data_IF_431834850756
#
_entry.id   IF_431834850756
#
_cell.length_a   1.000
_cell.length_b   1.000
_cell.length_c   1.000
_cell.angle_alpha   90.00
_cell.angle_beta   90.00
_cell.angle_gamma   90.00
#
_symmetry.space_group_name_H-M   'P 1'
#
loop_
_entity.id
_entity.type
_entity.pdbx_description
1 polymer ?
#
# COMPACT_ATOMS: atom_id res chain seq x y z
N UNK A 1 -18.18 2.74 8.30
CA UNK A 1 -16.56 1.64 8.27
C UNK A 1 -15.99 2.32 8.55
N UNK A 2 -14.94 1.73 9.02
CA UNK A 2 -13.56 2.20 9.87
C UNK A 2 -12.69 2.00 8.60
N UNK A 3 -12.22 3.48 7.70
CA UNK A 3 -11.24 3.26 6.94
C UNK A 3 -10.04 2.31 7.11
N UNK A 4 -9.44 2.07 8.21
CA UNK A 4 -8.63 1.26 8.89
C UNK A 4 -8.63 -0.25 8.88
N UNK A 5 -10.20 -0.52 8.99
CA UNK A 5 -10.75 -2.12 9.37
C UNK A 5 -11.06 -2.48 7.59
N UNK A 6 -10.76 -1.65 6.84
CA UNK A 6 -11.27 -2.09 5.32
C UNK A 6 -10.22 -2.17 4.64
N UNK A 7 -9.39 -1.34 5.02
CA UNK A 7 -7.21 -1.68 4.41
C UNK A 7 -6.64 -2.78 4.80
N UNK A 8 -7.17 -3.18 6.08
CA UNK A 8 -6.50 -3.77 7.00
C UNK A 8 -7.10 -5.27 6.46
N UNK A 9 -8.70 -5.65 6.44
CA UNK A 9 -9.31 -6.40 5.83
C UNK A 9 -9.00 -6.96 4.48
N UNK A 10 -8.47 -5.94 3.49
CA UNK A 10 -8.20 -5.97 1.93
C UNK A 10 -6.68 -6.77 2.19
N UNK A 11 -6.32 -5.86 2.75
CA UNK A 11 -4.21 -6.48 3.04
C UNK A 11 -4.15 -8.18 3.31
N UNK A 12 -5.26 -8.47 4.54
CA UNK A 12 -5.24 -9.62 4.86
C UNK A 12 -5.72 -10.73 3.57
N UNK A 13 -6.70 -10.75 3.21
CA UNK A 13 -7.33 -11.26 1.69
C UNK A 13 -6.71 -11.51 0.84
N UNK A 14 -5.70 -10.47 0.45
CA UNK A 14 -4.45 -10.64 -0.27
C UNK A 14 -3.21 -11.93 0.22
N UNK A 15 -2.73 -11.86 1.17
CA UNK A 15 -1.81 -12.31 2.20
C UNK A 15 -2.32 -14.17 2.02
N UNK A 16 -3.65 -14.01 2.06
CA UNK A 16 -4.44 -15.47 2.38
C UNK A 16 -4.39 -16.23 0.55
N UNK A 17 -4.36 -14.93 -0.50
CA UNK A 17 -3.71 -15.58 -1.78
C UNK A 17 -2.75 -16.28 -1.70
N UNK A 18 -2.39 -17.37 -2.16
CA UNK A 18 -1.57 -18.23 -1.74
C UNK A 18 -0.34 -17.88 -3.50
N UNK A 19 -1.03 -16.83 -3.94
CA UNK A 19 -0.01 -16.68 -5.57
C UNK A 19 0.94 -15.70 -5.56
N UNK A 20 1.04 -14.98 -4.04
CA UNK A 20 1.75 -13.83 -4.18
C UNK A 20 3.74 -14.90 -3.61
N UNK A 21 4.34 -14.14 -4.45
CA UNK A 21 5.61 -13.86 -3.83
C UNK A 21 6.13 -14.13 -2.85
N UNK A 22 7.54 -14.79 -2.30
CA UNK A 22 8.02 -14.19 -1.05
C UNK A 22 8.43 -12.66 -0.71
N UNK A 23 8.56 -12.33 -1.68
CA UNK A 23 9.12 -10.63 -1.23
C UNK A 23 7.52 -9.81 -1.26
N UNK A 24 6.81 -10.16 -1.98
CA UNK A 24 5.41 -9.15 -1.88
C UNK A 24 4.47 -9.83 -0.65
N UNK A 25 4.92 -10.90 -0.23
CA UNK A 25 3.93 -11.26 0.79
C UNK A 25 4.68 -10.99 2.08
N UNK A 26 6.02 -10.48 2.33
CA UNK A 26 6.44 -9.84 3.36
C UNK A 26 6.56 -8.25 2.94
N UNK A 27 6.35 -7.80 1.88
CA UNK A 27 5.45 -6.13 1.56
C UNK A 27 4.32 -6.14 2.12
N UNK A 28 3.48 -7.01 2.13
CA UNK A 28 2.31 -6.78 1.85
C UNK A 28 1.90 -6.86 3.49
N UNK A 29 2.12 -7.98 4.32
CA UNK A 29 2.18 -8.14 5.55
C UNK A 29 2.84 -7.20 6.64
N UNK A 30 4.13 -6.64 5.80
CA UNK A 30 4.62 -5.86 7.10
C UNK A 30 3.48 -3.90 7.13
N UNK A 31 2.86 -4.34 5.59
CA UNK A 31 1.95 -2.57 5.67
C UNK A 31 1.21 -2.85 6.68
N UNK A 32 0.29 -4.15 6.54
CA UNK A 32 -0.52 -5.03 7.27
C UNK A 32 -0.79 -4.83 9.03
N UNK A 33 0.61 -5.31 9.12
CA UNK A 33 0.85 -5.13 10.69
C UNK A 33 1.67 -3.84 11.19
N UNK A 34 2.09 -2.97 10.59
CA UNK A 34 2.16 -1.57 10.38
C UNK A 34 0.53 -1.09 11.33
N UNK A 35 -0.03 -1.19 10.31
CA UNK A 35 -1.41 -0.67 10.56
C UNK A 35 -2.56 -1.65 11.67
N UNK A 36 -1.96 -2.47 11.85
CA UNK A 36 -2.24 -3.28 13.00
C UNK A 36 -1.67 -2.49 14.63
N UNK A 37 -0.38 -2.11 14.07
CA UNK A 37 0.38 -1.77 15.23
C UNK A 37 -0.12 -0.30 15.83
N UNK A 38 -1.17 0.33 15.11
CA UNK A 38 -1.34 1.82 14.51
C UNK A 38 -0.66 2.84 14.27
N UNK A 39 0.82 2.07 13.21
CA UNK A 39 0.78 3.40 12.59
C UNK A 39 -0.21 4.29 11.52
N UNK A 40 0.01 5.40 11.28
CA UNK A 40 -0.63 6.18 10.33
C UNK A 40 -0.79 5.27 9.10
N UNK A 41 -2.36 5.12 9.00
CA UNK A 41 -2.57 4.69 7.40
C UNK A 41 -1.86 4.75 6.41
N UNK A 42 -2.15 6.20 5.67
CA UNK A 42 -1.14 7.06 4.68
C UNK A 42 -0.12 6.49 4.73
N UNK A 43 1.03 6.52 5.78
CA UNK A 43 2.34 6.11 6.04
C UNK A 43 2.60 5.11 5.65
N UNK A 44 2.08 3.59 6.16
CA UNK A 44 2.07 2.21 5.90
C UNK A 44 1.72 2.03 4.25
N UNK A 45 0.40 2.67 3.86
CA UNK A 45 -0.05 2.82 2.01
C UNK A 45 0.97 3.43 1.57
N UNK A 46 1.65 4.35 2.13
CA UNK A 46 2.71 5.26 0.84
C UNK A 46 3.66 4.28 0.47
N UNK A 47 4.46 3.95 1.82
CA UNK A 47 5.37 2.81 1.59
C UNK A 47 5.39 1.27 1.22
N UNK A 48 4.17 0.63 0.78
CA UNK A 48 3.33 -0.46 0.55
C UNK A 48 3.29 -0.13 -1.20
N UNK A 49 3.01 0.88 -1.30
CA UNK A 49 2.62 1.66 -3.14
C UNK A 49 4.25 1.62 -3.96
N UNK A 50 5.37 2.46 -3.02
CA UNK A 50 6.44 2.81 -3.59
C UNK A 50 7.43 1.46 -3.99
N UNK A 51 7.13 0.68 -2.76
CA UNK A 51 7.72 -0.86 -2.94
C UNK A 51 7.43 -1.31 -4.22
N UNK A 52 5.87 -1.60 -4.12
CA UNK A 52 5.28 -2.52 -5.13
C UNK A 52 5.53 -2.04 -6.45
N UNK A 53 5.49 -0.91 -6.29
CA UNK A 53 5.68 -0.07 -7.83
C UNK A 53 7.47 -0.30 -8.24
N UNK A 54 8.12 -0.10 -7.53
CA UNK A 54 9.67 0.15 -7.64
C UNK A 54 9.85 -1.85 -7.96
N UNK A 55 9.36 -2.36 -7.55
CA UNK A 55 8.92 -4.26 -7.93
C UNK A 55 8.95 -4.22 -9.61
N UNK A 56 7.73 -3.34 -9.77
CA UNK A 56 6.99 -3.34 -11.19
C UNK A 56 8.15 -2.54 -12.03
N UNK A 57 8.55 -2.08 -11.71
CA UNK A 57 9.52 -1.16 -12.82
C UNK A 57 10.62 -2.17 -12.77
N UNK A 58 10.93 -3.20 -12.13
CA UNK A 58 12.05 -4.19 -12.32
C UNK A 58 11.24 -5.36 -13.40
N UNK A 59 10.25 -5.50 -13.36
CA UNK A 59 9.14 -6.63 -14.13
C UNK A 59 9.63 -8.15 -12.69
N UNK A 60 9.41 -7.42 -11.38
CA UNK A 60 9.42 -8.38 -9.99
C UNK A 60 8.12 -8.68 -9.75
N UNK A 61 7.09 -7.96 -10.03
CA UNK A 61 5.92 -8.36 -9.40
C UNK A 61 5.25 -9.35 -10.01
N UNK A 62 4.33 -10.26 -9.59
CA UNK A 62 3.61 -11.42 -9.88
C UNK A 62 2.52 -10.41 -10.64
N UNK A 63 1.33 -11.08 -11.17
CA UNK A 63 0.06 -10.53 -11.56
C UNK A 63 -1.00 -10.00 -10.22
N UNK A 64 -0.79 -10.53 -8.96
CA UNK A 64 -1.94 -10.67 -7.57
C UNK A 64 -0.85 -9.55 -7.38
N UNK A 65 0.62 -9.68 -7.08
CA UNK A 65 1.23 -8.16 -6.75
C UNK A 65 0.26 -6.94 -7.41
N UNK A 66 0.50 -7.16 -8.63
CA UNK A 66 -0.74 -5.80 -9.56
C UNK A 66 -1.54 -5.44 -9.53
N UNK A 67 -2.18 -6.69 -9.18
CA UNK A 67 -3.65 -6.38 -8.77
C UNK A 67 -3.96 -5.89 -7.51
N UNK A 68 -2.99 -6.04 -6.45
CA UNK A 68 -3.24 -5.38 -5.50
C UNK A 68 -2.50 -3.78 -5.57
N UNK A 69 -1.86 -3.64 -6.29
CA UNK A 69 -0.91 -2.10 -5.94
C UNK A 69 -2.07 -1.22 -7.09
N UNK A 70 -3.14 -1.96 -7.94
CA UNK A 70 -3.65 -1.26 -8.54
C UNK A 70 -5.36 -1.10 -7.94
N UNK A 71 -5.72 -2.43 -6.95
CA UNK A 71 -6.84 -2.00 -6.14
C UNK A 71 -6.70 -0.90 -4.87
N UNK A 72 -5.43 -1.24 -4.69
CA UNK A 72 -4.57 -0.04 -3.65
C UNK A 72 -4.67 1.09 -3.81
N UNK A 73 -4.74 1.84 -4.94
CA UNK A 73 -4.30 2.71 -6.00
C UNK A 73 -5.72 3.11 -6.06
N UNK A 74 -7.01 2.33 -6.61
CA UNK A 74 -8.15 2.95 -6.49
C UNK A 74 -8.85 3.03 -5.00
N UNK A 75 -8.46 2.51 -4.35
CA UNK A 75 -9.17 2.64 -3.10
C UNK A 75 -8.75 3.99 -2.08
N UNK A 76 -7.26 4.10 -2.17
CA UNK A 76 -6.48 5.01 -1.32
C UNK A 76 -5.77 6.05 -2.52
N UNK A 77 -6.69 6.74 -3.36
CA UNK A 77 -5.50 7.70 -4.66
C UNK A 77 -5.12 8.82 -3.64
N UNK A 78 -5.77 9.56 -2.51
CA UNK A 78 -4.79 10.30 -1.85
C UNK A 78 -3.72 9.87 -1.36
N UNK A 79 -3.16 8.62 -1.29
CA UNK A 79 -1.93 8.18 -1.05
C UNK A 79 -1.05 8.25 -1.93
N UNK A 80 -0.90 8.82 -3.46
CA UNK A 80 -0.43 8.60 -4.56
C UNK A 80 0.65 9.15 -4.35
N UNK A 81 1.91 9.09 -4.95
CA UNK A 81 2.79 10.29 -4.69
C UNK A 81 2.50 11.74 -5.09
N UNK A 82 2.29 11.77 -6.09
CA UNK A 82 1.59 13.25 -6.63
C UNK A 82 1.02 14.06 -5.54
N UNK A 83 -0.53 13.64 -5.13
CA UNK A 83 -1.02 13.74 -4.25
C UNK A 83 -0.73 14.45 -3.02
N UNK A 84 0.52 13.19 -2.08
CA UNK A 84 0.99 13.91 -0.85
C UNK A 84 2.05 14.72 -1.36
N UNK A 85 2.62 14.85 -2.41
CA UNK A 85 3.92 15.27 -2.44
C UNK A 85 3.16 17.21 -2.40
N UNK A 86 1.80 17.15 -3.11
CA UNK A 86 1.13 18.48 -3.47
C UNK A 86 0.46 18.75 -1.34
N UNK A 87 0.29 17.95 -0.86
CA UNK A 87 -0.27 17.77 0.19
C UNK A 87 1.02 18.44 1.42
N UNK A 88 2.26 17.39 1.34
CA UNK A 88 3.31 17.76 1.71
C UNK A 88 4.10 19.38 1.79
N UNK A 89 3.80 19.83 0.43
CA UNK A 89 4.06 21.19 -0.43
C UNK A 89 2.90 22.11 0.22
N UNK A 90 1.92 21.87 0.29
CA UNK A 90 1.25 23.10 1.13
C UNK A 90 1.57 23.04 2.55
N UNK A 91 1.82 22.75 3.33
CA UNK A 91 2.14 22.99 4.64
C UNK A 91 3.30 23.63 4.88
N UNK A 92 3.96 24.23 3.96
CA UNK A 92 5.27 25.31 4.19
C UNK A 92 4.93 26.31 3.93
N UNK A 93 3.31 26.82 3.92
CA UNK A 93 2.91 28.39 3.36
C UNK A 93 2.47 28.91 4.50
N UNK A 94 2.54 28.27 5.81
CA UNK A 94 2.34 29.21 7.00
C UNK A 94 3.37 29.37 8.09
#
# INVERSE_FOLDING_TARGET
MNRKKSVFSFLNQVLDDQSLNPQEYTVIKKCADEIEQGTDINRALLTLKATLSALSVKQELSPSGLSCLSEISRREPSTSVSSMWNFMMKKKKD
#
